data_IF_786070660197
#
_entry.id   IF_786070660197
#
_cell.length_a   1.000
_cell.length_b   1.000
_cell.length_c   1.000
_cell.angle_alpha   90.00
_cell.angle_beta   90.00
_cell.angle_gamma   90.00
#
_symmetry.space_group_name_H-M   'P 1'
#
loop_
_entity.id
_entity.type
_entity.pdbx_description
1 polymer ?
#
# COMPACT_ATOMS: atom_id res chain seq x y z
N UNK A 1 -57.20 -53.03 -10.83
CA UNK A 1 -56.16 -52.96 -10.65
C UNK A 1 -55.59 -52.76 -9.26
N UNK A 2 -55.85 -53.69 -8.16
CA UNK A 2 -54.95 -54.18 -6.92
C UNK A 2 -54.12 -53.17 -6.85
N UNK A 3 -53.52 -53.32 -5.47
CA UNK A 3 -53.10 -53.36 -4.34
C UNK A 3 -51.78 -53.88 -4.12
N UNK A 4 -51.11 -53.06 -3.26
CA UNK A 4 -51.62 -53.10 -1.65
C UNK A 4 -50.50 -52.65 -0.84
N UNK A 5 -51.30 -51.57 0.30
CA UNK A 5 -51.28 -51.83 1.44
C UNK A 5 -49.79 -52.24 2.09
N UNK A 6 -49.81 -51.79 3.44
CA UNK A 6 -50.31 -51.61 4.74
C UNK A 6 -49.35 -51.12 5.65
N UNK A 7 -49.54 -49.73 6.14
CA UNK A 7 -50.12 -49.73 7.46
C UNK A 7 -48.61 -49.93 9.13
N UNK A 8 -48.51 -49.74 10.04
CA UNK A 8 -49.47 -48.53 11.16
C UNK A 8 -48.35 -48.35 11.73
N UNK A 9 -48.66 -47.12 12.67
CA UNK A 9 -47.94 -47.22 14.50
C UNK A 9 -47.69 -45.51 14.95
N UNK A 10 -49.53 -45.59 15.69
CA UNK A 10 -49.33 -44.25 16.41
C UNK A 10 -49.35 -44.70 17.63
N UNK A 11 -48.35 -43.82 18.57
CA UNK A 11 -48.77 -43.83 20.29
C UNK A 11 -48.32 -42.64 20.80
N UNK A 12 -48.91 -41.89 21.40
CA UNK A 12 -48.14 -41.14 22.25
C UNK A 12 -48.10 -41.70 23.70
N UNK A 13 -47.56 -40.82 24.53
CA UNK A 13 -47.39 -40.84 26.18
C UNK A 13 -46.13 -39.67 26.34
N UNK A 14 -46.82 -38.78 27.52
CA UNK A 14 -45.74 -38.20 28.56
C UNK A 14 -44.96 -38.90 29.56
N UNK A 15 -43.67 -38.16 29.79
CA UNK A 15 -43.64 -38.00 30.89
C UNK A 15 -42.07 -37.95 32.11
N UNK A 16 -41.95 -36.93 32.12
CA UNK A 16 -40.99 -36.44 33.10
C UNK A 16 -39.32 -37.23 33.53
N UNK A 17 -38.56 -35.74 33.61
CA UNK A 17 -37.23 -35.86 34.49
C UNK A 17 -35.77 -36.07 34.56
N UNK A 18 -35.27 -35.57 34.46
CA UNK A 18 -33.85 -35.38 35.28
C UNK A 18 -33.68 -34.28 34.96
N UNK A 19 -33.11 -33.30 35.45
CA UNK A 19 -32.23 -32.09 35.74
C UNK A 19 -30.97 -33.49 36.12
N UNK A 20 -29.72 -32.47 35.78
CA UNK A 20 -28.30 -32.53 36.11
C UNK A 20 -27.33 -31.45 35.68
N UNK A 21 -26.57 -31.14 36.33
CA UNK A 21 -25.94 -29.74 36.29
C UNK A 21 -24.47 -29.56 35.41
N UNK A 22 -24.27 -28.70 35.39
CA UNK A 22 -22.49 -27.83 35.16
C UNK A 22 -22.17 -28.47 33.90
N UNK A 23 -21.14 -27.49 32.93
CA UNK A 23 -20.24 -27.79 32.38
C UNK A 23 -20.27 -26.34 31.45
N UNK A 24 -19.88 -25.12 31.87
CA UNK A 24 -19.33 -24.45 31.29
C UNK A 24 -18.14 -24.63 30.28
N UNK A 25 -18.27 -25.09 28.77
CA UNK A 25 -17.38 -25.03 28.16
C UNK A 25 -16.73 -23.52 27.65
N UNK A 26 -15.68 -22.84 28.20
CA UNK A 26 -15.22 -21.75 27.91
C UNK A 26 -14.82 -21.72 27.02
N UNK A 27 -15.65 -21.51 25.61
CA UNK A 27 -14.86 -21.00 24.18
C UNK A 27 -13.05 -20.46 24.56
N UNK A 28 -12.36 -20.94 24.31
CA UNK A 28 -10.68 -20.78 24.41
C UNK A 28 -10.65 -19.68 22.61
N UNK A 29 -10.72 -18.42 23.16
CA UNK A 29 -10.42 -18.20 21.79
C UNK A 29 -8.94 -17.86 21.29
N UNK A 30 -8.80 -19.01 21.13
CA UNK A 30 -7.54 -19.39 20.04
C UNK A 30 -7.60 -17.64 18.73
N UNK A 31 -6.63 -17.17 19.89
CA UNK A 31 -5.94 -15.67 19.13
C UNK A 31 -5.32 -16.42 18.18
N UNK A 32 -5.40 -16.59 17.04
CA UNK A 32 -4.64 -17.16 15.67
C UNK A 32 -3.84 -15.87 15.69
N UNK A 33 -2.83 -15.70 16.37
CA UNK A 33 -2.29 -14.24 16.01
C UNK A 33 -1.25 -14.65 14.68
N UNK A 34 -2.40 -14.56 13.88
CA UNK A 34 -1.27 -14.90 12.25
C UNK A 34 -0.90 -13.13 12.41
N UNK A 35 0.44 -12.85 12.58
CA UNK A 35 1.35 -11.73 12.33
C UNK A 35 1.11 -12.10 10.44
N UNK A 36 0.36 -11.30 10.06
CA UNK A 36 0.65 -10.48 8.77
C UNK A 36 1.84 -10.56 8.84
N UNK A 37 2.80 -10.91 7.92
CA UNK A 37 4.53 -10.18 7.54
C UNK A 37 4.00 -8.92 6.88
N UNK A 38 4.06 -7.81 7.52
CA UNK A 38 3.44 -6.32 7.61
C UNK A 38 3.48 -6.45 5.74
N UNK A 39 1.91 -6.47 5.39
CA UNK A 39 2.02 -6.35 3.75
C UNK A 39 2.00 -4.93 3.26
N UNK A 40 2.93 -4.47 2.57
CA UNK A 40 3.11 -2.96 2.17
C UNK A 40 4.31 -2.24 3.31
N UNK A 41 4.64 -2.84 3.99
CA UNK A 41 6.10 -2.09 4.79
C UNK A 41 7.14 -2.65 4.05
N UNK A 42 8.60 -1.69 4.23
CA UNK A 42 9.52 -2.06 3.55
C UNK A 42 10.48 -3.58 4.08
N UNK A 43 10.85 -4.21 2.86
CA UNK A 43 11.49 -5.54 3.63
C UNK A 43 12.56 -5.37 3.53
N UNK A 44 13.63 -5.53 4.05
CA UNK A 44 15.59 -5.29 3.91
C UNK A 44 15.79 -6.66 2.87
N UNK A 45 16.63 -6.21 1.91
CA UNK A 45 17.38 -7.36 1.11
C UNK A 45 17.75 -8.22 1.63
N UNK A 46 18.81 -7.64 2.52
CA UNK A 46 19.51 -8.37 3.62
C UNK A 46 18.98 -8.89 5.44
N UNK A 47 19.08 -9.68 5.42
CA UNK A 47 18.61 -10.36 6.91
C UNK A 47 20.00 -9.61 7.94
N UNK A 48 19.35 -8.17 8.79
CA UNK A 48 20.01 -8.29 9.57
C UNK A 48 20.20 -6.56 9.16
N UNK A 49 19.58 -6.16 7.92
CA UNK A 49 20.30 -4.93 7.18
C UNK A 49 19.77 -3.27 8.24
N UNK A 50 20.58 -2.73 8.58
CA UNK A 50 20.60 -1.14 9.28
C UNK A 50 19.75 -0.04 8.40
N UNK A 51 18.67 0.09 8.18
CA UNK A 51 18.51 1.20 7.55
C UNK A 51 19.18 2.48 7.60
N UNK A 52 19.71 3.12 6.55
CA UNK A 52 20.05 4.57 7.12
C UNK A 52 18.78 5.64 7.30
N UNK A 53 19.04 6.55 8.12
CA UNK A 53 18.04 7.52 8.70
C UNK A 53 18.41 8.71 7.95
N UNK A 54 19.68 8.85 6.94
CA UNK A 54 19.78 9.79 6.34
C UNK A 54 20.71 10.03 5.44
N UNK A 55 20.27 10.35 3.82
CA UNK A 55 21.46 10.09 3.12
C UNK A 55 21.73 8.62 2.29
N UNK A 56 22.34 7.93 1.90
CA UNK A 56 22.96 7.11 1.34
C UNK A 56 22.00 6.57 0.75
N UNK A 57 22.25 5.19 0.44
CA UNK A 57 21.19 4.27 -0.34
C UNK A 57 21.14 2.76 0.33
N UNK A 58 20.12 2.15 0.00
CA UNK A 58 19.81 1.07 0.95
C UNK A 58 18.32 -0.11 -0.36
N UNK A 59 18.85 -1.49 0.19
CA UNK A 59 18.70 -2.12 -1.09
C UNK A 59 16.98 -2.65 -0.53
N UNK A 60 16.16 -2.73 -1.10
CA UNK A 60 14.79 -3.23 -0.81
C UNK A 60 14.00 -4.30 -1.32
N UNK A 61 13.16 -5.36 -0.79
CA UNK A 61 12.91 -6.83 -1.84
C UNK A 61 11.19 -6.29 -2.48
N UNK A 62 10.76 -5.50 -1.86
CA UNK A 62 9.55 -4.69 -2.37
C UNK A 62 9.74 -3.27 -3.22
N UNK A 63 10.21 -2.28 -2.39
CA UNK A 63 10.18 -1.02 -2.06
C UNK A 63 11.52 -0.69 -3.52
N UNK A 64 11.07 0.75 -4.03
CA UNK A 64 12.23 1.53 -5.01
C UNK A 64 11.50 2.97 -5.05
N UNK A 65 12.47 3.98 -4.54
CA UNK A 65 12.04 5.55 -4.56
C UNK A 65 13.23 6.36 -3.27
N UNK A 66 12.35 6.59 -2.89
CA UNK A 66 12.92 7.80 -1.71
C UNK A 66 12.14 7.98 -0.67
N UNK A 67 13.02 7.93 0.78
CA UNK A 67 12.51 7.98 2.15
C UNK A 67 13.11 8.95 2.68
N UNK A 68 12.49 10.20 3.40
CA UNK A 68 12.88 10.94 4.48
C UNK A 68 12.54 10.60 5.84
N UNK A 69 13.91 10.42 6.84
CA UNK A 69 13.67 10.33 8.01
C UNK A 69 14.11 10.98 9.30
N UNK A 70 13.20 12.41 9.14
CA UNK A 70 13.58 13.43 10.22
C UNK A 70 13.29 12.74 12.10
N UNK A 71 13.09 11.49 11.96
CA UNK A 71 13.11 10.71 13.06
C UNK A 71 11.09 11.15 14.43
N UNK A 72 10.76 12.03 13.80
CA UNK A 72 8.94 12.51 14.24
C UNK A 72 8.60 13.60 13.27
N UNK A 73 7.47 13.80 13.45
CA UNK A 73 7.03 15.24 13.88
C UNK A 73 6.70 15.34 11.92
N UNK A 74 6.81 14.34 11.00
CA UNK A 74 6.30 14.38 10.08
C UNK A 74 4.74 14.28 9.34
N UNK A 75 3.93 15.71 8.77
CA UNK A 75 2.43 15.59 9.70
C UNK A 75 2.04 15.91 8.10
N UNK A 76 2.69 15.95 6.98
CA UNK A 76 2.40 16.00 5.17
C UNK A 76 3.10 14.80 4.84
N UNK A 77 2.63 14.69 3.78
CA UNK A 77 3.47 14.06 2.63
C UNK A 77 2.32 14.45 1.52
N UNK A 78 3.08 15.13 0.50
CA UNK A 78 2.63 14.97 -1.18
C UNK A 78 3.61 14.25 -2.10
N UNK A 79 2.63 14.26 -3.21
CA UNK A 79 3.68 13.29 -4.74
C UNK A 79 2.68 13.57 -5.78
N UNK A 80 3.32 14.06 -6.75
CA UNK A 80 2.34 13.74 -8.03
C UNK A 80 3.32 12.98 -9.12
N UNK A 81 2.59 12.03 -9.44
CA UNK A 81 3.40 10.95 -10.42
C UNK A 81 2.21 10.50 -11.46
N UNK A 82 3.45 10.35 -12.83
CA UNK A 82 2.57 9.58 -13.86
C UNK A 82 2.22 8.17 -13.44
N UNK A 83 0.92 7.71 -13.63
CA UNK A 83 0.64 6.38 -13.73
C UNK A 83 0.99 5.46 -14.64
N UNK A 84 2.03 4.08 -14.62
CA UNK A 84 3.02 4.09 -15.45
C UNK A 84 1.79 3.03 -16.38
N UNK A 85 2.49 2.30 -17.29
CA UNK A 85 1.76 1.18 -18.38
C UNK A 85 2.33 -0.12 -17.58
N UNK A 86 1.77 -0.88 -16.48
CA UNK A 86 2.42 -2.31 -16.57
C UNK A 86 2.47 -3.41 -17.64
N UNK A 87 3.54 -3.56 -18.07
CA UNK A 87 3.88 -4.57 -18.87
C UNK A 87 4.13 -5.76 -18.83
N UNK A 88 4.06 -6.87 -19.78
CA UNK A 88 3.98 -8.12 -19.56
C UNK A 88 5.54 -8.50 -19.59
N UNK A 89 6.05 -8.00 -19.72
CA UNK A 89 7.96 -8.81 -20.02
C UNK A 89 8.68 -7.99 -19.15
N UNK A 90 9.09 -8.42 -18.09
CA UNK A 90 8.40 -9.58 -16.82
C UNK A 90 7.11 -9.12 -16.35
N UNK A 91 6.28 -10.02 -16.21
CA UNK A 91 5.05 -9.80 -16.08
C UNK A 91 5.05 -9.40 -14.14
N UNK A 92 4.55 -8.56 -13.52
CA UNK A 92 4.39 -8.53 -11.97
C UNK A 92 3.24 -8.02 -11.72
N UNK A 93 3.62 -7.00 -10.42
CA UNK A 93 2.45 -6.11 -9.95
C UNK A 93 3.44 -5.06 -9.43
N UNK A 94 2.60 -4.00 -9.70
CA UNK A 94 3.76 -2.99 -9.00
C UNK A 94 2.31 -1.79 -8.33
N UNK A 95 2.64 -1.26 -7.58
CA UNK A 95 1.72 0.00 -6.47
C UNK A 95 2.72 1.37 -6.49
N UNK A 96 1.88 2.35 -7.27
CA UNK A 96 3.01 4.10 -6.99
C UNK A 96 2.64 4.63 -5.80
N UNK A 97 3.02 4.97 -4.84
CA UNK A 97 2.41 5.67 -3.74
C UNK A 97 3.00 6.56 -2.95
N UNK A 98 2.45 7.50 -2.46
CA UNK A 98 3.04 8.19 -1.12
C UNK A 98 2.84 7.92 0.17
N UNK A 99 3.46 7.91 1.05
CA UNK A 99 2.95 7.59 2.56
C UNK A 99 3.88 8.18 3.87
N UNK A 100 3.59 7.88 4.96
CA UNK A 100 3.69 8.54 6.27
C UNK A 100 4.31 7.24 7.14
N UNK A 101 5.13 6.82 7.54
CA UNK A 101 5.90 5.77 8.63
C UNK A 101 6.41 5.00 8.15
N UNK A 102 6.64 3.96 8.51
CA UNK A 102 6.81 2.57 7.43
C UNK A 102 8.34 2.18 7.32
N UNK A 103 9.03 3.24 6.89
CA UNK A 103 10.40 2.98 6.63
C UNK A 103 11.03 2.11 7.19
N UNK A 104 11.08 2.57 9.15
CA UNK A 104 11.90 1.94 10.26
C UNK A 104 11.03 1.59 11.28
N UNK A 105 9.02 1.43 10.49
CA UNK A 105 8.38 1.22 11.56
C UNK A 105 7.18 0.51 10.95
N UNK A 106 6.32 -0.31 11.88
CA UNK A 106 5.55 -1.00 11.64
C UNK A 106 4.08 -0.44 10.94
N UNK A 107 3.73 1.19 11.68
CA UNK A 107 2.97 2.07 11.14
C UNK A 107 3.12 2.53 9.62
N UNK A 108 1.79 2.38 9.05
CA UNK A 108 2.31 3.26 7.44
C UNK A 108 0.53 3.54 6.68
N UNK A 109 0.92 4.94 6.82
CA UNK A 109 -0.49 5.79 6.19
C UNK A 109 0.17 6.03 4.85
N UNK A 110 -0.46 5.23 3.78
CA UNK A 110 -0.24 5.13 2.04
C UNK A 110 -1.37 5.68 1.17
N UNK A 111 -1.16 6.17 0.17
CA UNK A 111 -2.22 6.05 -0.59
C UNK A 111 -1.68 6.39 -2.58
N UNK A 112 -2.10 5.54 -3.46
CA UNK A 112 -1.96 5.35 -4.31
C UNK A 112 -2.31 4.92 -6.17
N UNK A 113 -1.66 3.97 -6.59
CA UNK A 113 -2.51 3.30 -7.46
C UNK A 113 -1.61 2.32 -7.27
N UNK A 114 -3.15 1.04 -7.32
CA UNK A 114 -2.21 -0.03 -8.14
C UNK A 114 -1.88 -0.40 -9.42
N UNK A 115 -0.96 -1.15 -10.17
CA UNK A 115 -0.74 -1.01 -11.31
C UNK A 115 0.12 -2.86 -11.62
N UNK A 116 -0.55 -3.77 -12.31
CA UNK A 116 -1.06 -4.86 -12.38
C UNK A 116 -0.88 -5.22 -13.86
N UNK A 117 0.18 -6.49 -14.53
CA UNK A 117 0.50 -6.61 -15.56
C UNK A 117 -0.68 -7.39 -16.38
N UNK A 118 -1.48 -7.98 -15.50
CA UNK A 118 -2.51 -9.12 -16.11
C UNK A 118 -4.20 -7.63 -16.52
N UNK A 119 -4.98 -8.52 -16.78
CA UNK A 119 -6.46 -8.41 -17.05
C UNK A 119 -7.08 -7.97 -16.10
N UNK A 120 -8.19 -6.98 -15.77
CA UNK A 120 -8.59 -6.99 -14.23
C UNK A 120 -9.47 -8.71 -13.99
N UNK A 121 -9.77 -9.40 -13.07
CA UNK A 121 -10.01 -10.57 -12.65
C UNK A 121 -10.21 -10.58 -10.93
N UNK A 122 -11.28 -11.72 -11.04
CA UNK A 122 -11.57 -11.86 -9.16
C UNK A 122 -10.72 -12.27 -8.66
N UNK A 123 -9.62 -12.76 -9.07
CA UNK A 123 -8.86 -13.35 -8.39
C UNK A 123 -7.54 -12.14 -7.83
N UNK A 124 -7.19 -11.91 -8.69
CA UNK A 124 -5.90 -10.53 -8.81
C UNK A 124 -6.76 -8.65 -8.26
N UNK A 125 -7.43 -8.36 -8.90
CA UNK A 125 -7.85 -7.27 -8.64
C UNK A 125 -8.40 -6.67 -9.98
N UNK A 126 -8.70 -5.19 -9.81
CA UNK A 126 -8.56 -4.51 -11.27
C UNK A 126 -7.08 -4.27 -11.14
N UNK A 127 -6.43 -4.55 -13.23
CA UNK A 127 -5.49 -3.76 -13.36
C UNK A 127 -4.92 -2.59 -12.70
N UNK A 128 -5.99 -1.51 -12.94
CA UNK A 128 -5.22 0.00 -12.32
C UNK A 128 -6.52 -0.10 -11.32
N UNK A 129 -6.21 0.47 -10.10
CA UNK A 129 -7.27 1.40 -9.08
C UNK A 129 -6.75 2.13 -8.11
N UNK A 130 -6.65 2.89 -7.73
CA UNK A 130 -6.60 4.03 -7.21
C UNK A 130 -7.30 3.24 -5.63
N UNK A 131 -6.75 3.49 -4.32
CA UNK A 131 -6.33 3.17 -3.24
C UNK A 131 -5.68 3.57 -1.91
N UNK A 132 -6.62 3.61 -0.52
CA UNK A 132 -5.60 3.93 0.70
C UNK A 132 -5.43 2.83 1.34
N UNK A 133 -4.27 3.19 2.48
CA UNK A 133 -3.93 2.09 3.15
C UNK A 133 -3.69 2.41 4.35
N UNK A 134 -4.03 1.35 5.72
CA UNK A 134 -3.50 2.22 6.89
C UNK A 134 -3.59 0.70 7.97
N UNK A 135 -2.05 0.76 7.71
CA UNK A 135 -1.20 -0.74 7.99
C UNK A 135 -1.75 -0.75 9.78
N UNK A 136 -2.01 -2.01 10.33
CA UNK A 136 -1.62 -3.45 9.42
C UNK A 136 -2.92 -3.68 8.61
N UNK A 137 -3.91 -3.22 8.50
CA UNK A 137 -5.16 -3.38 7.50
C UNK A 137 -5.05 -3.31 6.39
N UNK A 138 -5.28 -4.29 5.18
CA UNK A 138 -5.58 -4.27 3.70
C UNK A 138 -5.83 -3.02 3.10
N UNK A 139 -5.06 -2.74 2.12
CA UNK A 139 -5.29 -1.76 1.51
C UNK A 139 -7.00 -1.89 1.02
N UNK A 140 -7.70 -0.32 1.38
CA UNK A 140 -8.98 0.40 0.84
C UNK A 140 -9.48 0.58 -0.44
N UNK A 141 -9.77 0.35 -1.82
CA UNK A 141 -9.92 0.75 -3.13
C UNK A 141 -11.23 1.75 -2.46
N UNK A 142 -10.79 3.27 -3.71
CA UNK A 142 -11.55 3.63 -3.28
C UNK A 142 -12.41 4.52 -4.46
N UNK A 143 -13.93 5.22 -4.08
CA UNK A 143 -14.90 4.87 -5.00
C UNK A 143 -15.44 6.34 -4.70
N UNK A 144 -16.73 7.07 -5.54
CA UNK A 144 -17.42 7.92 -5.08
C UNK A 144 -17.01 9.79 -5.32
N UNK A 145 -15.38 9.25 -6.09
CA UNK A 145 -14.59 10.75 -6.69
C UNK A 145 -15.59 11.38 -6.87
N UNK A 146 -15.62 13.00 -6.68
CA UNK A 146 -16.18 14.16 -7.63
C UNK A 146 -15.66 13.58 -8.75
N UNK A 147 -16.61 13.90 -10.24
CA UNK A 147 -16.10 14.05 -11.70
C UNK A 147 -16.37 12.66 -12.47
N UNK A 148 -15.36 11.71 -11.30
CA UNK A 148 -15.79 10.54 -11.62
C UNK A 148 -16.23 9.32 -10.35
N UNK A 149 -17.24 8.87 -10.41
CA UNK A 149 -17.48 8.06 -9.39
C UNK A 149 -16.62 6.64 -9.11
N UNK A 150 -16.29 5.69 -10.16
CA UNK A 150 -15.52 4.72 -10.01
C UNK A 150 -13.87 5.08 -9.81
N UNK A 151 -13.81 6.64 -10.08
CA UNK A 151 -12.40 6.75 -9.45
C UNK A 151 -11.66 6.21 -10.43
N UNK A 152 -11.73 6.13 -11.47
CA UNK A 152 -11.19 5.27 -12.71
C UNK A 152 -9.74 5.79 -13.28
N UNK A 153 -8.92 5.34 -12.78
CA UNK A 153 -7.02 5.69 -13.55
C UNK A 153 -6.65 4.84 -14.51
N UNK A 154 -6.17 5.17 -15.50
CA UNK A 154 -5.65 4.79 -17.03
C UNK A 154 -3.96 4.98 -17.00
N UNK A 155 -3.24 4.20 -17.34
CA UNK A 155 -1.60 4.53 -17.54
C UNK A 155 -1.69 6.10 -18.28
N UNK A 156 -0.95 6.93 -17.89
CA UNK A 156 -0.61 8.44 -18.24
C UNK A 156 -1.00 9.45 -18.06
N UNK A 157 -1.98 9.13 -16.46
CA UNK A 157 -2.87 9.97 -15.78
C UNK A 157 -1.99 10.44 -15.09
N UNK A 158 -2.23 11.96 -14.73
CA UNK A 158 -1.25 12.64 -13.33
C UNK A 158 -1.85 12.43 -11.75
N UNK A 159 -1.64 11.65 -11.35
CA UNK A 159 -2.25 11.31 -10.08
C UNK A 159 -1.42 12.31 -9.08
N UNK A 160 -2.23 13.02 -7.77
CA UNK A 160 -1.41 13.42 -7.09
C UNK A 160 -2.04 13.32 -5.53
N UNK A 161 -1.10 12.58 -4.51
CA UNK A 161 -1.49 12.02 -3.35
C UNK A 161 -1.13 13.11 -2.24
N UNK A 162 -2.25 13.50 -1.55
CA UNK A 162 -1.76 14.36 -0.22
C UNK A 162 -2.46 13.85 0.97
N UNK A 163 -1.42 13.52 2.39
CA UNK A 163 -1.90 13.58 3.17
C UNK A 163 -1.74 14.10 4.11
N UNK A 164 -2.01 14.14 4.99
CA UNK A 164 -1.72 15.49 6.12
C UNK A 164 -3.02 14.95 7.15
N UNK A 165 -1.96 15.53 8.56
CA UNK A 165 -2.62 15.59 10.28
C UNK A 165 -3.30 16.57 10.26
N UNK A 166 -4.81 16.45 10.61
CA UNK A 166 -5.76 17.32 10.28
C UNK A 166 -5.31 17.72 11.69
N UNK A 167 -5.96 16.95 12.91
CA UNK A 167 -5.82 17.46 14.49
C UNK A 167 -5.37 15.27 15.52
N UNK A 168 -4.15 15.62 16.19
CA UNK A 168 -4.33 14.50 16.77
C UNK A 168 -3.82 13.51 16.12
N UNK A 169 -4.70 12.03 16.27
CA UNK A 169 -4.87 11.11 15.59
C UNK A 169 -5.96 10.84 14.20
N UNK A 170 -6.03 12.12 13.71
CA UNK A 170 -6.98 12.36 12.83
C UNK A 170 -5.85 12.84 11.12
N UNK A 171 -6.07 12.05 10.44
CA UNK A 171 -5.79 12.60 8.84
C UNK A 171 -6.73 12.75 7.87
N UNK A 172 -6.35 13.74 7.08
CA UNK A 172 -6.80 13.76 5.78
C UNK A 172 -5.87 13.01 4.78
N UNK A 173 -6.38 11.85 3.84
CA UNK A 173 -5.95 11.20 2.85
C UNK A 173 -6.62 11.44 1.63
N UNK A 174 -5.70 12.47 0.50
CA UNK A 174 -7.16 12.93 -0.80
C UNK A 174 -5.95 12.31 -1.75
N UNK A 175 -6.60 12.34 -2.98
CA UNK A 175 -5.96 11.50 -4.14
C UNK A 175 -6.49 12.42 -5.46
N UNK A 176 -6.31 13.11 -6.71
CA UNK A 176 -6.61 14.09 -7.19
C UNK A 176 -5.90 13.71 -9.09
N UNK A 177 -6.87 12.75 -9.78
CA UNK A 177 -6.45 12.58 -10.84
C UNK A 177 -6.59 14.27 -11.94
N UNK A 178 -5.43 14.68 -12.32
CA UNK A 178 -5.68 16.03 -13.19
C UNK A 178 -6.46 15.94 -14.08
N UNK A 179 -7.41 17.04 -13.54
CA UNK A 179 -8.53 17.20 -14.71
C UNK A 179 -9.66 16.35 -15.10
N UNK A 180 -9.84 15.32 -14.08
CA UNK A 180 -10.88 14.03 -13.77
C UNK A 180 -11.29 13.91 -13.13
N UNK A 181 -10.75 13.61 -11.68
CA UNK A 181 -11.73 13.61 -10.31
C UNK A 181 -10.97 13.51 -9.06
N UNK A 182 -11.12 13.65 -8.10
CA UNK A 182 -10.95 14.18 -7.08
C UNK A 182 -11.79 12.74 -5.79
N UNK A 183 -10.69 13.05 -4.41
CA UNK A 183 -11.36 12.26 -3.59
C UNK A 183 -10.53 12.63 -2.70
N UNK A 184 -11.41 12.63 -1.38
CA UNK A 184 -10.52 13.03 0.28
C UNK A 184 -11.22 12.05 1.14
N UNK A 185 -10.97 11.63 2.58
CA UNK A 185 -11.59 10.89 3.50
C UNK A 185 -10.14 11.26 4.60
N UNK A 186 -11.30 11.94 5.46
CA UNK A 186 -10.54 11.97 7.10
C UNK A 186 -10.85 10.26 7.88
N UNK A 187 -9.44 9.99 8.34
CA UNK A 187 -9.27 8.49 8.94
C UNK A 187 -8.46 8.95 10.54
N UNK A 188 -9.02 8.02 11.49
CA UNK A 188 -8.09 8.03 12.50
C UNK A 188 -7.25 7.26 12.58
N UNK A 189 -6.06 7.73 12.31
CA UNK A 189 -4.69 6.10 12.45
C UNK A 189 -3.46 7.00 13.61
N UNK A 190 -2.90 6.14 14.27
CA UNK A 190 -1.83 6.23 15.20
C UNK A 190 -0.49 5.85 14.40
N UNK A 191 -0.15 7.35 13.77
CA UNK A 191 1.49 6.98 13.37
C UNK A 191 2.20 7.29 13.97
N UNK A 192 3.70 7.06 14.01
CA UNK A 192 4.89 7.13 14.63
C UNK A 192 5.18 8.30 13.89
N UNK A 193 4.95 9.08 13.15
CA UNK A 193 4.85 10.15 12.28
C UNK A 193 6.70 10.73 11.77
N UNK A 194 7.24 9.17 11.58
CA UNK A 194 8.70 9.18 11.72
C UNK A 194 9.29 9.20 10.83
N UNK A 195 9.02 9.35 9.18
CA UNK A 195 9.30 9.19 7.40
C UNK A 195 8.05 9.80 6.90
N UNK A 196 8.51 9.69 5.41
CA UNK A 196 7.63 10.24 4.32
C UNK A 196 7.97 9.14 3.56
N UNK A 197 7.78 9.22 2.24
CA UNK A 197 8.38 8.29 1.52
C UNK A 197 7.82 8.46 -0.06
N UNK A 198 8.11 8.37 -0.94
CA UNK A 198 7.27 8.13 -2.40
C UNK A 198 8.11 7.02 -3.30
N UNK A 199 7.16 6.28 -3.54
CA UNK A 199 7.61 4.71 -3.64
C UNK A 199 7.01 3.96 -4.59
N UNK A 200 7.63 3.27 -5.56
CA UNK A 200 7.20 2.20 -6.71
C UNK A 200 7.41 0.67 -5.96
N UNK A 201 6.77 0.19 -5.88
CA UNK A 201 6.96 -1.21 -5.02
C UNK A 201 6.06 -2.14 -5.73
N UNK A 202 6.88 -3.18 -5.28
CA UNK A 202 6.63 -4.83 -6.11
C UNK A 202 5.55 -5.07 -4.67
N UNK A 203 4.22 -5.31 -4.61
CA UNK A 203 3.27 -5.55 -3.08
C UNK A 203 3.27 -6.95 -3.00
N UNK A 204 3.08 -6.98 -1.82
CA UNK A 204 2.94 -8.55 -1.37
C UNK A 204 1.80 -9.11 -1.55
N UNK A 205 1.26 -10.24 -2.09
CA UNK A 205 -0.04 -11.17 -2.40
C UNK A 205 0.60 -12.55 -1.12
N UNK A 206 0.64 -12.15 -0.22
CA UNK A 206 1.10 -13.20 0.62
C UNK A 206 2.26 -13.72 0.55
N UNK A 207 3.17 -14.13 -0.57
CA UNK A 207 4.28 -13.86 -1.44
C UNK A 207 5.17 -12.63 -2.00
N UNK A 208 5.95 -12.11 -1.37
CA UNK A 208 6.66 -11.30 -2.31
C UNK A 208 6.02 -11.47 -4.05
N UNK A 209 6.10 -10.50 -4.10
CA UNK A 209 5.74 -10.70 -5.92
C UNK A 209 6.71 -9.82 -6.68
N UNK A 210 6.99 -10.06 -7.80
CA UNK A 210 7.84 -9.40 -9.01
C UNK A 210 7.32 -8.28 -9.32
N UNK A 211 8.60 -6.84 -9.76
CA UNK A 211 7.57 -5.85 -9.88
C UNK A 211 7.04 -5.68 -11.70
N UNK A 212 6.12 -5.60 -11.93
CA UNK A 212 5.16 -5.43 -12.93
C UNK A 212 6.58 -4.65 -14.36
N UNK A 213 6.76 -4.78 -15.60
CA UNK A 213 7.85 -3.95 -16.31
C UNK A 213 7.21 -2.67 -16.47
N UNK A 214 7.06 -1.42 -15.67
CA UNK A 214 6.49 -0.39 -15.80
C UNK A 214 7.65 0.81 -16.26
N UNK A 215 8.29 0.20 -16.73
CA UNK A 215 9.44 1.08 -17.89
C UNK A 215 9.98 2.40 -17.08
N UNK A 216 9.36 3.30 -17.54
CA UNK A 216 10.02 4.58 -16.46
C UNK A 216 8.47 5.35 -15.90
N UNK A 217 8.47 5.48 -14.28
CA UNK A 217 7.78 6.57 -13.72
C UNK A 217 8.24 7.43 -13.18
N UNK A 218 7.90 8.53 -13.54
CA UNK A 218 8.05 10.15 -13.37
C UNK A 218 6.98 10.25 -12.03
N UNK A 219 7.85 11.08 -11.10
CA UNK A 219 7.36 11.35 -9.79
C UNK A 219 7.97 12.84 -9.90
N UNK A 220 6.93 13.78 -9.29
CA UNK A 220 6.76 14.86 -9.55
C UNK A 220 5.94 15.98 -10.66
N UNK A 221 5.71 16.80 -10.68
CA UNK A 221 6.62 18.15 -10.27
C UNK A 221 6.72 18.57 -9.03
N UNK A 222 5.51 18.02 -7.73
CA UNK A 222 5.29 18.34 -6.48
C UNK A 222 5.29 16.90 -5.76
N UNK A 223 6.41 17.15 -5.21
CA UNK A 223 6.85 15.73 -4.33
C UNK A 223 7.29 16.35 -2.77
N UNK A 224 6.48 16.32 -2.15
CA UNK A 224 7.19 17.21 -0.94
C UNK A 224 6.71 16.73 0.79
N UNK A 225 7.19 16.90 1.64
CA UNK A 225 6.84 16.25 3.14
C UNK A 225 6.80 17.58 4.47
N UNK A 226 6.00 17.40 5.28
CA UNK A 226 5.85 18.92 5.89
C UNK A 226 6.58 18.15 7.77
N UNK A 227 6.98 18.53 7.43
CA UNK A 227 7.64 18.44 9.37
C UNK A 227 8.10 19.70 10.39
N UNK A 228 7.83 19.59 11.44
CA UNK A 228 7.72 20.89 12.25
C UNK A 228 7.24 21.76 11.62
N UNK A 229 5.89 21.71 10.90
CA UNK A 229 5.27 22.77 10.54
C UNK A 229 5.85 23.19 9.16
N UNK A 230 6.85 23.35 8.95
CA UNK A 230 7.91 23.77 7.17
C UNK A 230 7.33 22.53 6.96
N UNK A 231 7.72 22.93 5.44
CA UNK A 231 7.06 22.23 4.02
C UNK A 231 8.70 22.28 3.49
N UNK A 232 9.03 20.92 2.94
CA UNK A 232 10.32 20.80 2.40
C UNK A 232 10.31 19.63 1.17
N UNK A 233 10.99 19.99 0.17
CA UNK A 233 11.58 19.16 -0.81
C UNK A 233 12.08 18.12 -0.39
N UNK A 234 12.02 16.31 -1.01
CA UNK A 234 12.68 15.62 -0.76
C UNK A 234 13.90 15.89 -0.15
N UNK A 235 14.62 16.47 -1.12
CA UNK A 235 16.15 16.68 -1.14
C UNK A 235 16.68 17.89 0.48
N UNK A 236 15.97 18.17 0.87
CA UNK A 236 15.93 18.67 1.85
C UNK A 236 16.21 18.06 2.97
N UNK A 237 15.55 16.69 3.07
CA UNK A 237 15.32 15.67 4.06
C UNK A 237 16.26 14.92 4.05
N UNK A 238 17.84 15.35 3.11
CA UNK A 238 18.81 14.50 3.12
C UNK A 238 18.46 13.00 3.24
N UNK A 239 17.51 12.61 1.89
CA UNK A 239 16.21 11.68 1.68
C UNK A 239 17.97 9.86 1.36
N UNK A 240 17.35 9.22 2.29
CA UNK A 240 17.66 7.78 1.87
C UNK A 240 17.09 7.33 0.55
N UNK A 241 17.65 6.41 -0.49
CA UNK A 241 17.37 6.60 -1.88
C UNK A 241 17.31 4.48 -1.79
N UNK A 242 16.20 3.88 -1.92
CA UNK A 242 16.09 2.78 -1.98
C UNK A 242 15.90 2.24 -3.02
N UNK A 243 16.41 1.17 -3.45
CA UNK A 243 16.69 0.39 -4.45
C UNK A 243 15.70 -1.22 -4.38
N UNK A 244 15.05 -1.27 -5.48
CA UNK A 244 14.64 -2.50 -5.36
C UNK A 244 14.77 -3.61 -5.70
N UNK A 245 15.48 -4.41 -5.15
CA UNK A 245 16.58 -5.23 -5.35
C UNK A 245 17.89 -6.01 -4.52
N UNK A 246 18.59 -6.90 -5.00
CA UNK A 246 19.69 -7.21 -4.21
C UNK A 246 20.96 -6.44 -4.51
N UNK A 247 21.11 -5.67 -5.75
CA UNK A 247 22.57 -5.21 -5.74
C UNK A 247 22.98 -5.52 -6.80
N UNK A 248 22.69 -7.03 -7.71
CA UNK A 248 23.37 -7.50 -8.55
C UNK A 248 22.57 -6.89 -9.95
N UNK A 249 21.19 -6.99 -10.09
CA UNK A 249 20.17 -6.76 -11.08
C UNK A 249 19.07 -6.21 -10.06
N UNK A 250 18.43 -4.94 -10.66
CA UNK A 250 17.17 -4.41 -9.54
C UNK A 250 16.30 -4.68 -10.29
N UNK A 251 15.03 -5.17 -10.12
CA UNK A 251 13.94 -4.72 -10.64
C UNK A 251 13.33 -3.17 -10.75
N UNK A 252 13.29 -2.72 -9.61
CA UNK A 252 13.77 -0.96 -10.07
C UNK A 252 14.55 -0.16 -9.35
N UNK A 253 14.94 1.50 -9.84
CA UNK A 253 16.21 2.05 -9.33
C UNK A 253 15.64 3.54 -9.44
N UNK A 254 15.70 4.46 -8.46
CA UNK A 254 15.34 5.48 -8.65
C UNK A 254 16.50 6.43 -9.54
N UNK A 255 16.20 7.21 -10.07
CA UNK A 255 17.13 8.43 -10.77
C UNK A 255 17.38 8.87 -9.11
N UNK A 256 18.48 10.38 -9.52
CA UNK A 256 19.35 11.51 -8.94
C UNK A 256 18.09 12.03 -9.02
N UNK A 257 17.54 12.90 -7.51
CA UNK A 257 16.73 13.95 -7.62
C UNK A 257 17.26 15.31 -8.24
N UNK A 258 16.33 15.61 -9.29
CA UNK A 258 16.02 16.87 -10.25
C UNK A 258 16.51 18.10 -9.76
N UNK A 259 16.93 19.42 -10.34
CA UNK A 259 17.21 20.41 -9.57
C UNK A 259 16.41 21.23 -8.74
N UNK A 260 15.44 20.97 -8.66
CA UNK A 260 14.13 21.18 -8.01
C UNK A 260 14.19 20.74 -6.95
N UNK A 261 15.06 19.36 -6.47
CA UNK A 261 15.09 18.41 -5.44
C UNK A 261 14.16 17.82 -4.93
N UNK A 262 12.75 17.98 -5.89
CA UNK A 262 11.50 16.70 -5.81
C UNK A 262 11.11 16.15 -7.11
N UNK A 263 11.67 15.93 -7.90
CA UNK A 263 11.54 15.79 -8.83
C UNK A 263 12.77 14.57 -9.52
N UNK A 264 11.67 12.88 -9.74
CA UNK A 264 12.41 11.38 -9.95
C UNK A 264 12.19 10.94 -10.92
N UNK A 265 12.83 10.37 -11.72
CA UNK A 265 12.01 9.24 -12.41
C UNK A 265 12.64 7.69 -11.26
N UNK A 266 11.55 7.04 -11.46
CA UNK A 266 11.87 5.88 -11.17
C UNK A 266 11.64 4.51 -12.24
N UNK A 267 13.35 3.59 -13.07
CA UNK A 267 12.94 2.85 -13.80
C UNK A 267 13.04 1.40 -13.53
N UNK A 268 12.14 0.93 -14.18
CA UNK A 268 11.66 -0.84 -13.57
C UNK A 268 13.01 -1.27 -14.78
N UNK A 269 13.68 -2.40 -14.86
CA UNK A 269 14.26 -3.04 -15.05
C UNK A 269 15.54 -2.71 -16.07
N UNK A 270 16.23 -1.63 -15.49
CA UNK A 270 16.99 -0.51 -16.34
C UNK A 270 18.06 -0.38 -15.87
N UNK A 271 19.37 -0.60 -16.63
CA UNK A 271 21.14 -0.30 -15.95
C UNK A 271 20.95 0.46 -15.72
N UNK A 272 20.50 2.22 -16.22
CA UNK A 272 20.50 3.44 -15.58
C UNK A 272 19.09 4.21 -15.68
N UNK A 273 18.66 4.88 -14.60
CA UNK A 273 17.33 5.75 -14.68
C UNK A 273 18.10 7.05 -14.70
N UNK A 274 17.45 8.25 -15.96
CA UNK A 274 17.82 9.21 -15.87
C UNK A 274 16.89 9.90 -15.12
N UNK A 275 17.47 11.10 -14.80
CA UNK A 275 16.89 12.17 -14.35
C UNK A 275 16.56 13.32 -14.55
N UNK A 276 14.94 14.00 -14.13
CA UNK A 276 14.32 14.71 -15.04
C UNK A 276 14.72 16.00 -15.28
#
# INVERSE_FOLDING_TARGET
MSRRFVRIGAFAAVVSCSALAMGSAASAKVHARSASRGLGVLIPAHKGQVLPLHGGTTDSLNWSGYAVTPGSGVTAVTSTFKVPSAGLDPPGFAATWAGIGGYNTSDLIQAGVEEQSFPSNPLLGNQYQAWYELLPASETPISNCSGNSSCMVTPGDNVTVDISNVSGNTWSISLTDAGKWSWSKQVTYSSSESSAEWILEAPTLGVQTLLANVGTVPFGPTSTYTAGGTTHTIAAGNPTQIDLGTGVVNEATPSALASDGQSFNDCAYALSCPTP
#
